data_IF_871928865274
#
_entry.id   IF_871928865274
#
_cell.length_a   1.000
_cell.length_b   1.000
_cell.length_c   1.000
_cell.angle_alpha   90.00
_cell.angle_beta   90.00
_cell.angle_gamma   90.00
#
_symmetry.space_group_name_H-M   'P 1'
#
loop_
_entity.id
_entity.type
_entity.pdbx_description
1 polymer ?
#
# COMPACT_ATOMS: atom_id res chain seq x y z
N UNK A 1 16.81 39.71 -8.90
CA UNK A 1 16.99 38.66 -9.80
C UNK A 1 16.06 37.28 -8.93
N UNK A 2 15.28 37.02 -8.27
CA UNK A 2 14.90 36.07 -7.78
C UNK A 2 14.88 34.74 -8.26
N UNK A 3 16.04 33.75 -8.15
CA UNK A 3 15.64 32.44 -8.75
C UNK A 3 14.65 32.00 -7.87
N UNK A 4 13.50 31.60 -8.61
CA UNK A 4 12.17 30.97 -7.83
C UNK A 4 12.66 29.52 -8.12
N UNK A 5 13.08 28.94 -7.01
CA UNK A 5 13.67 27.62 -7.48
C UNK A 5 12.26 26.77 -7.58
N UNK A 6 12.26 26.33 -8.80
CA UNK A 6 11.34 25.64 -9.22
C UNK A 6 11.27 24.45 -8.80
N UNK A 7 10.31 24.06 -7.93
CA UNK A 7 9.90 23.04 -7.35
C UNK A 7 10.08 22.02 -8.06
N UNK A 8 10.58 20.85 -8.68
CA UNK A 8 10.48 19.89 -9.58
C UNK A 8 9.65 18.92 -9.55
N UNK A 9 8.19 19.30 -10.17
CA UNK A 9 7.32 18.09 -9.66
C UNK A 9 7.56 16.66 -10.35
N UNK A 10 7.37 15.88 -9.40
CA UNK A 10 7.09 14.62 -9.66
C UNK A 10 5.87 14.18 -10.70
N UNK A 11 5.90 13.82 -11.44
CA UNK A 11 4.44 13.17 -11.97
C UNK A 11 3.82 11.72 -12.77
N UNK A 12 5.58 11.21 -12.38
CA UNK A 12 5.19 9.65 -12.69
C UNK A 12 6.38 8.92 -12.10
N UNK A 13 6.36 7.47 -11.68
CA UNK A 13 6.81 6.65 -10.86
C UNK A 13 6.82 5.61 -11.53
N UNK A 14 8.46 5.40 -12.00
CA UNK A 14 8.86 3.97 -12.36
C UNK A 14 8.69 2.84 -11.38
N UNK A 15 9.18 1.64 -12.25
CA UNK A 15 9.08 0.30 -11.33
C UNK A 15 10.07 0.12 -10.20
N UNK A 16 11.33 0.94 -10.22
CA UNK A 16 11.95 0.51 -9.64
C UNK A 16 11.61 1.74 -8.21
N UNK A 17 11.44 2.69 -8.61
CA UNK A 17 10.88 3.98 -7.57
C UNK A 17 9.72 2.93 -6.62
N UNK A 18 9.07 2.76 -6.99
CA UNK A 18 7.82 1.96 -6.26
C UNK A 18 8.04 0.61 -5.99
N UNK A 19 9.17 0.08 -6.34
CA UNK A 19 9.78 -0.82 -5.35
C UNK A 19 10.81 -0.35 -4.74
N UNK A 20 11.17 0.39 -4.26
CA UNK A 20 12.22 0.95 -2.86
C UNK A 20 11.00 1.52 -2.53
N UNK A 21 10.32 2.17 -2.70
CA UNK A 21 8.95 3.01 -1.75
C UNK A 21 8.37 1.63 -1.01
N UNK A 22 7.87 0.26 -1.99
CA UNK A 22 7.96 -0.66 -0.96
C UNK A 22 8.33 -1.34 0.08
N UNK A 23 9.59 -1.66 -0.30
CA UNK A 23 10.95 -1.94 0.55
C UNK A 23 10.98 -1.20 1.61
N UNK A 24 11.11 0.58 1.89
CA UNK A 24 10.89 1.45 3.10
C UNK A 24 9.46 1.42 3.64
N UNK A 25 8.40 0.59 3.09
CA UNK A 25 7.52 1.03 4.13
C UNK A 25 7.15 -0.18 4.93
N UNK A 26 7.70 -1.58 4.35
CA UNK A 26 7.45 -2.70 4.87
C UNK A 26 8.43 -2.88 5.83
N UNK A 27 9.70 -1.96 6.06
CA UNK A 27 10.67 -1.83 6.99
C UNK A 27 10.42 -0.79 7.92
N UNK A 28 9.33 0.28 7.22
CA UNK A 28 8.48 1.13 8.68
C UNK A 28 7.50 0.35 9.17
N UNK A 29 6.76 -0.45 8.72
CA UNK A 29 5.71 -0.66 9.66
C UNK A 29 6.20 -2.69 10.36
N UNK A 30 7.60 -2.47 10.15
CA UNK A 30 8.35 -4.03 11.04
C UNK A 30 8.92 -2.96 12.18
N UNK A 31 8.93 -1.95 11.90
CA UNK A 31 9.83 -1.09 12.97
C UNK A 31 8.93 -0.50 13.84
N UNK A 32 8.08 -0.32 13.21
CA UNK A 32 6.80 0.07 14.35
C UNK A 32 5.87 -1.36 15.17
N UNK A 33 5.56 -2.28 14.43
CA UNK A 33 4.79 -3.12 14.95
C UNK A 33 4.96 -3.55 16.34
N UNK A 34 5.71 -3.40 17.53
CA UNK A 34 5.32 -3.16 18.38
C UNK A 34 4.38 -2.39 18.97
N UNK A 35 4.20 -1.00 18.64
CA UNK A 35 3.57 0.10 18.77
C UNK A 35 1.84 0.01 18.34
N UNK A 36 2.22 -1.07 16.91
CA UNK A 36 0.75 -1.05 16.54
C UNK A 36 0.33 -2.57 17.20
N UNK A 37 0.98 -3.40 17.87
CA UNK A 37 0.36 -4.14 18.75
C UNK A 37 -0.47 -3.60 19.98
N UNK A 38 0.33 -2.64 20.79
CA UNK A 38 -0.03 -2.06 21.82
C UNK A 38 -1.46 -1.14 21.52
N UNK A 39 -1.60 -0.68 20.21
CA UNK A 39 -3.19 0.32 19.85
C UNK A 39 -4.35 -0.76 19.58
N UNK A 40 -3.80 -2.14 19.97
CA UNK A 40 -4.50 -3.12 19.47
C UNK A 40 -5.96 -3.39 20.26
N UNK A 41 -6.86 -2.87 20.44
CA UNK A 41 -8.05 -2.78 21.66
C UNK A 41 -9.10 -3.49 20.95
N UNK A 42 -9.48 -2.85 19.72
CA UNK A 42 -10.69 -3.26 18.63
C UNK A 42 -10.03 -4.03 17.07
N UNK A 43 -11.09 -4.91 16.83
CA UNK A 43 -12.38 -5.52 17.29
C UNK A 43 -11.84 -6.52 18.64
N UNK A 44 -10.90 -7.24 18.51
CA UNK A 44 -10.14 -8.41 19.24
C UNK A 44 -8.90 -7.34 19.99
N UNK A 45 -8.68 -7.37 21.22
CA UNK A 45 -7.67 -6.83 22.04
C UNK A 45 -6.51 -7.81 22.32
N UNK A 46 -6.29 -8.85 21.09
CA UNK A 46 -5.19 -10.08 21.43
C UNK A 46 -3.57 -9.34 21.03
N UNK A 47 -3.90 -7.86 20.81
CA UNK A 47 -2.47 -7.42 20.89
C UNK A 47 -1.45 -7.90 19.60
N UNK A 48 -1.61 -8.09 18.54
CA UNK A 48 -0.80 -9.11 17.51
C UNK A 48 -0.94 -8.42 16.23
N UNK A 49 -1.95 -7.52 15.62
CA UNK A 49 -2.48 -6.48 14.83
C UNK A 49 -0.70 -6.46 13.70
N UNK A 50 0.16 -5.26 15.07
CA UNK A 50 1.62 -4.84 14.12
C UNK A 50 2.32 -6.45 13.78
N UNK A 51 2.37 -7.52 14.36
CA UNK A 51 3.20 -8.61 14.50
C UNK A 51 2.51 -9.29 13.25
N UNK A 52 1.21 -9.56 12.65
CA UNK A 52 0.43 -10.20 11.58
C UNK A 52 0.64 -9.27 10.40
N UNK A 53 0.54 -7.77 10.56
CA UNK A 53 0.81 -7.21 9.60
C UNK A 53 2.41 -7.05 8.94
N UNK A 54 3.60 -6.86 9.76
CA UNK A 54 4.46 -6.73 9.60
C UNK A 54 5.07 -8.23 8.78
N UNK A 55 4.51 -9.83 9.09
CA UNK A 55 5.01 -10.62 9.00
C UNK A 55 4.34 -10.88 7.49
N UNK A 56 3.44 -10.17 7.50
CA UNK A 56 2.58 -10.82 6.04
C UNK A 56 3.02 -9.06 4.56
N UNK A 57 3.79 -8.31 5.14
CA UNK A 57 4.36 -7.34 4.14
C UNK A 57 5.66 -7.58 4.31
N UNK A 58 6.43 -7.94 5.10
CA UNK A 58 7.49 -8.49 4.95
C UNK A 58 8.24 -10.31 4.14
N UNK A 59 7.27 -10.59 4.07
CA UNK A 59 6.80 -11.76 2.87
C UNK A 59 6.83 -11.30 1.73
N UNK A 60 5.70 -10.40 1.47
CA UNK A 60 6.57 -9.80 0.18
C UNK A 60 7.67 -8.75 -0.05
N UNK A 61 8.30 -8.47 0.76
CA UNK A 61 9.49 -7.42 0.99
C UNK A 61 10.23 -8.86 0.24
N UNK A 62 10.36 -9.63 1.16
CA UNK A 62 11.51 -10.61 0.69
C UNK A 62 11.69 -11.16 -0.73
N UNK A 63 10.57 -11.09 -1.65
CA UNK A 63 10.09 -11.54 -3.02
C UNK A 63 10.40 -10.50 -4.17
N UNK A 64 10.08 -9.21 -3.75
CA UNK A 64 10.02 -7.68 -4.39
C UNK A 64 12.17 -7.61 -4.07
N UNK A 65 12.51 -7.85 -3.22
CA UNK A 65 13.97 -7.90 -2.86
C UNK A 65 14.87 -8.94 -3.95
N UNK A 66 14.20 -10.13 -4.13
CA UNK A 66 14.98 -10.92 -4.82
C UNK A 66 14.96 -10.46 -6.41
N UNK A 67 13.77 -9.66 -6.74
CA UNK A 67 13.59 -9.40 -8.23
C UNK A 67 15.18 -9.07 -8.60
N UNK A 68 15.52 -8.60 -9.87
CA UNK A 68 16.70 -8.13 -10.76
C UNK A 68 15.59 -7.03 -11.74
N UNK A 69 15.82 -5.98 -12.21
CA UNK A 69 15.59 -5.21 -12.95
C UNK A 69 13.61 -5.87 -13.13
N UNK A 70 13.32 -5.40 -12.14
CA UNK A 70 11.33 -6.23 -12.48
C UNK A 70 10.62 -5.27 -13.33
N UNK A 71 9.74 -5.58 -14.32
CA UNK A 71 8.48 -4.83 -15.06
C UNK A 71 7.84 -4.72 -14.17
N UNK A 72 6.86 -3.49 -13.70
CA UNK A 72 5.86 -2.97 -12.87
C UNK A 72 4.70 -4.66 -12.67
N UNK A 73 4.72 -5.40 -14.26
CA UNK A 73 3.93 -6.61 -13.67
C UNK A 73 4.36 -7.97 -12.53
N UNK A 74 6.13 -8.02 -13.29
CA UNK A 74 6.46 -8.73 -12.25
C UNK A 74 6.31 -8.13 -10.48
N UNK A 75 6.86 -7.25 -10.53
CA UNK A 75 6.98 -6.22 -8.83
C UNK A 75 5.17 -6.68 -8.62
N UNK A 76 4.13 -6.26 -9.00
CA UNK A 76 2.77 -6.44 -8.85
C UNK A 76 2.74 -8.26 -8.46
N UNK A 77 3.06 -8.85 -9.18
CA UNK A 77 3.05 -10.14 -8.57
C UNK A 77 3.71 -10.70 -7.28
N UNK A 78 5.10 -10.14 -7.39
CA UNK A 78 5.70 -10.14 -5.86
C UNK A 78 4.86 -9.66 -4.95
N UNK A 79 4.74 -8.83 -5.03
CA UNK A 79 3.86 -8.01 -3.89
C UNK A 79 2.69 -8.86 -3.19
N UNK A 80 1.88 -9.25 -4.68
CA UNK A 80 0.40 -9.35 -4.23
C UNK A 80 0.59 -11.33 -3.98
N UNK A 81 1.43 -11.81 -4.87
CA UNK A 81 1.75 -13.46 -4.34
C UNK A 81 2.05 -13.77 -2.79
N UNK A 82 3.22 -12.64 -2.91
CA UNK A 82 4.82 -12.83 -1.61
C UNK A 82 3.45 -12.24 -0.10
N UNK A 83 2.77 -11.07 -0.30
CA UNK A 83 1.59 -11.18 0.91
C UNK A 83 0.84 -12.26 1.15
N UNK A 84 0.13 -12.34 0.08
CA UNK A 84 -1.01 -13.64 0.27
C UNK A 84 -0.35 -15.13 0.88
N UNK A 85 0.64 -15.40 0.28
CA UNK A 85 1.20 -16.75 1.32
C UNK A 85 1.90 -16.51 2.46
N UNK A 86 2.42 -15.41 2.84
CA UNK A 86 2.38 -14.88 4.09
C UNK A 86 1.63 -14.15 4.95
N UNK A 87 0.46 -14.37 4.38
CA UNK A 87 -0.93 -13.37 5.43
C UNK A 87 -0.68 -13.82 6.96
N UNK A 88 -0.92 -13.39 8.19
CA UNK A 88 -1.29 -13.79 9.42
C UNK A 88 -2.14 -13.34 10.22
N UNK A 89 -3.23 -13.59 10.64
CA UNK A 89 -4.19 -12.97 11.29
C UNK A 89 -5.03 -12.32 10.48
N UNK A 90 -6.68 -11.57 11.20
CA UNK A 90 -7.46 -11.14 10.21
C UNK A 90 -6.90 -9.73 9.22
N UNK A 91 -5.47 -9.30 10.12
CA UNK A 91 -5.41 -7.80 9.73
C UNK A 91 -4.39 -8.34 8.86
N UNK A 92 -3.64 -9.47 9.07
CA UNK A 92 -2.40 -9.62 7.42
C UNK A 92 -3.24 -10.06 6.29
N UNK A 93 -4.39 -10.55 6.65
CA UNK A 93 -5.52 -11.21 5.21
C UNK A 93 -5.87 -9.89 4.86
N UNK A 94 -6.31 -9.08 5.48
CA UNK A 94 -6.92 -7.61 5.00
C UNK A 94 -5.56 -7.09 3.95
N UNK A 95 -4.91 -6.60 4.99
CA UNK A 95 -3.75 -6.29 3.84
C UNK A 95 -3.29 -6.86 2.82
N UNK A 96 -3.35 -7.96 2.74
CA UNK A 96 -2.94 -9.17 1.70
C UNK A 96 -3.92 -8.53 0.09
N UNK A 97 -5.22 -8.44 0.75
CA UNK A 97 -5.97 -8.21 -0.13
C UNK A 97 -6.60 -6.68 -0.83
N UNK A 98 -5.70 -5.82 0.22
CA UNK A 98 -5.50 -4.57 -0.06
C UNK A 98 -4.31 -4.72 -1.02
N UNK A 99 -2.96 -4.93 -0.87
CA UNK A 99 -2.52 -5.05 -1.84
C UNK A 99 -2.52 -5.57 -3.41
N UNK A 100 -3.50 -6.80 -2.98
CA UNK A 100 -3.85 -7.67 -4.26
C UNK A 100 -4.75 -6.48 -5.35
N UNK A 101 -5.81 -5.60 -4.65
CA UNK A 101 -6.55 -4.81 -5.10
C UNK A 101 -5.39 -3.74 -6.01
N UNK A 102 -4.46 -3.31 -5.34
CA UNK A 102 -4.10 -1.89 -5.79
C UNK A 102 -2.92 -2.64 -6.70
N UNK A 103 -2.40 -3.96 -6.51
CA UNK A 103 -1.74 -4.70 -7.96
C UNK A 103 -2.28 -5.19 -8.59
N UNK A 104 -3.51 -4.84 -9.34
CA UNK A 104 -4.57 -5.34 -10.23
C UNK A 104 -4.60 -4.20 -11.05
N UNK A 105 -4.03 -3.10 -10.66
CA UNK A 105 -4.33 -1.87 -11.41
C UNK A 105 -3.15 -1.43 -11.89
N UNK A 106 -1.68 -1.32 -11.06
CA UNK A 106 -0.66 -0.90 -11.56
C UNK A 106 0.29 -1.89 -12.42
N UNK A 107 -0.50 -2.97 -12.53
CA UNK A 107 0.42 -4.56 -13.24
C UNK A 107 0.23 -3.73 -15.09
N UNK A 108 -1.04 -2.93 -15.19
CA UNK A 108 -1.24 -2.65 -16.34
C UNK A 108 -0.33 -1.63 -17.24
N UNK A 109 0.51 -0.78 -16.31
CA UNK A 109 1.24 0.30 -16.42
C UNK A 109 2.91 0.02 -16.15
N UNK A 110 3.70 1.10 -17.16
CA UNK A 110 4.76 0.99 -17.21
C UNK A 110 5.39 1.66 -15.96
N UNK A 111 4.30 2.53 -15.96
CA UNK A 111 4.95 4.34 -14.64
C UNK A 111 3.77 3.98 -13.94
N UNK A 112 3.45 5.05 -13.12
CA UNK A 112 2.43 5.11 -12.24
C UNK A 112 2.41 7.01 -11.90
N UNK A 113 1.23 7.30 -12.31
CA UNK A 113 0.81 8.56 -12.01
C UNK A 113 -0.22 8.78 -10.91
N UNK A 114 -0.59 10.31 -10.73
CA UNK A 114 -1.57 10.46 -9.61
C UNK A 114 -2.81 9.75 -9.87
N UNK A 115 -3.52 9.46 -10.87
CA UNK A 115 -4.56 8.52 -11.47
C UNK A 115 -4.23 7.43 -11.46
N UNK A 116 -3.45 7.14 -11.93
CA UNK A 116 -3.25 5.29 -11.72
C UNK A 116 -3.23 4.77 -10.29
N UNK A 117 -2.16 5.68 -9.23
CA UNK A 117 -2.17 5.53 -8.04
C UNK A 117 -3.50 5.79 -7.39
N UNK A 118 -4.91 6.64 -7.97
CA UNK A 118 -6.10 6.86 -7.63
C UNK A 118 -6.64 5.40 -7.42
N UNK A 119 -6.47 4.82 -8.72
CA UNK A 119 -7.54 3.57 -9.26
C UNK A 119 -7.10 2.51 -8.42
N UNK A 120 -5.82 2.28 -8.75
CA UNK A 120 -5.26 1.59 -7.58
C UNK A 120 -5.51 1.63 -5.65
N UNK A 121 -5.55 2.34 -5.56
CA UNK A 121 -6.29 2.44 -4.03
C UNK A 121 -7.30 2.67 -4.14
N UNK A 122 -8.70 3.05 -4.84
CA UNK A 122 -9.80 2.50 -5.21
C UNK A 122 -10.18 0.97 -5.39
N UNK A 123 -9.26 0.15 -6.02
CA UNK A 123 -9.15 -0.67 -6.16
C UNK A 123 -8.55 -1.30 -5.29
N UNK A 124 -7.97 -1.47 -4.37
CA UNK A 124 -7.65 -2.30 -2.88
C UNK A 124 -8.59 -2.15 -2.25
N UNK A 125 -9.64 -0.83 -2.08
CA UNK A 125 -10.72 -0.83 -0.95
C UNK A 125 -11.75 -1.77 -1.50
N UNK A 126 -12.00 -1.71 -2.96
CA UNK A 126 -12.69 -2.45 -3.31
C UNK A 126 -12.54 -4.17 -2.63
N UNK A 127 -11.91 -4.55 -3.36
CA UNK A 127 -11.23 -5.96 -3.32
C UNK A 127 -11.06 -6.35 -1.94
N UNK A 128 -10.74 -5.66 -0.93
CA UNK A 128 -10.60 -5.59 0.67
C UNK A 128 -11.82 -5.48 1.19
N UNK A 129 -12.94 -5.22 1.08
CA UNK A 129 -14.47 -5.18 1.39
C UNK A 129 -15.00 -6.09 0.80
N UNK A 130 -15.07 -6.66 -0.59
CA UNK A 130 -15.65 -7.73 -0.90
C UNK A 130 -14.82 -9.26 0.08
N UNK A 131 -13.54 -9.15 0.25
CA UNK A 131 -13.10 -10.25 0.78
C UNK A 131 -13.64 -10.72 2.26
N UNK A 132 -14.03 -9.72 2.98
CA UNK A 132 -14.73 -9.55 4.20
C UNK A 132 -16.00 -9.48 4.19
N UNK A 133 -16.30 -11.16 4.76
CA UNK A 133 -17.81 -10.95 5.00
C UNK A 133 -18.88 -10.24 5.86
N UNK A 134 -18.40 -9.72 7.02
CA UNK A 134 -18.87 -8.32 7.80
C UNK A 134 -17.61 -7.29 8.18
N UNK A 135 -17.32 -6.42 7.43
CA UNK A 135 -16.31 -5.34 7.37
C UNK A 135 -16.89 -4.96 8.91
N UNK A 136 -16.21 -4.29 9.97
CA UNK A 136 -16.14 -3.11 10.60
C UNK A 136 -15.94 -2.32 11.14
N UNK A 137 -16.29 -0.81 10.81
CA UNK A 137 -15.84 0.33 11.01
C UNK A 137 -14.35 0.36 12.29
N UNK A 138 -13.65 1.37 12.19
CA UNK A 138 -12.47 1.39 13.04
C UNK A 138 -11.36 0.46 13.35
N UNK A 139 -11.44 -0.17 11.57
CA UNK A 139 -10.40 -0.89 11.81
C UNK A 139 -9.34 -0.49 10.06
N UNK A 140 -8.89 -1.18 10.13
CA UNK A 140 -7.30 -1.00 8.82
C UNK A 140 -8.31 -0.91 8.12
N UNK A 141 -9.71 -1.23 7.50
CA UNK A 141 -10.38 -1.41 6.23
C UNK A 141 -10.83 -0.05 6.50
N UNK A 142 -11.30 1.04 7.52
CA UNK A 142 -11.97 2.30 7.42
C UNK A 142 -10.72 3.29 7.09
N UNK A 143 -9.65 2.86 7.63
CA UNK A 143 -8.07 3.76 7.29
C UNK A 143 -8.40 3.62 6.02
N UNK A 144 -7.87 2.45 5.18
CA UNK A 144 -7.88 2.61 3.43
C UNK A 144 -9.09 3.17 2.89
N UNK A 145 -10.15 3.05 3.26
CA UNK A 145 -11.46 3.97 2.76
C UNK A 145 -10.87 5.52 2.80
N UNK A 146 -10.58 5.63 3.82
CA UNK A 146 -10.42 7.38 4.23
C UNK A 146 -9.21 7.62 3.45
N UNK A 147 -7.89 6.85 3.08
CA UNK A 147 -6.74 7.03 2.12
C UNK A 147 -7.44 6.97 0.56
N UNK A 148 -8.53 6.20 0.26
CA UNK A 148 -8.60 6.12 -1.08
C UNK A 148 -9.86 7.08 -1.12
N UNK A 149 -10.81 7.88 -0.55
CA UNK A 149 -11.68 8.76 -0.52
C UNK A 149 -10.73 10.22 -0.79
N UNK A 150 -9.83 10.24 -0.45
CA UNK A 150 -8.70 11.42 0.32
C UNK A 150 -8.16 11.41 -1.54
N UNK A 151 -7.43 10.04 -1.44
CA UNK A 151 -7.16 9.83 -3.24
C UNK A 151 -7.53 10.65 -3.99
N UNK A 152 -9.31 10.32 -4.05
CA UNK A 152 -9.74 10.98 -5.51
C UNK A 152 -10.28 12.54 -5.14
N UNK A 153 -9.89 13.30 -4.00
CA UNK A 153 -9.78 14.41 -4.05
C UNK A 153 -8.35 14.98 -4.31
N UNK A 154 -8.00 14.29 -3.71
CA UNK A 154 -6.60 15.18 -4.36
C UNK A 154 -6.33 14.76 -5.87
N UNK A 155 -6.58 14.26 -6.58
CA UNK A 155 -6.20 13.48 -8.04
C UNK A 155 -7.13 15.03 -8.42
N UNK A 156 -8.13 15.20 -8.74
CA UNK A 156 -8.49 16.65 -9.01
C UNK A 156 -7.86 17.79 -8.58
N UNK A 157 -6.93 17.55 -7.52
CA UNK A 157 -6.72 18.80 -7.29
C UNK A 157 -4.78 19.15 -7.99
N UNK A 158 -4.14 17.90 -7.82
CA UNK A 158 -2.35 18.05 -8.82
C UNK A 158 -2.30 16.71 -9.36
N UNK A 159 -1.26 16.64 -9.98
CA UNK A 159 -0.63 15.52 -10.57
C UNK A 159 0.69 15.70 -9.80
N UNK A 160 1.22 16.09 -9.40
CA UNK A 160 2.35 15.98 -8.25
C UNK A 160 2.43 15.11 -7.21
N UNK A 161 3.40 13.63 -7.24
CA UNK A 161 3.20 12.75 -6.71
C UNK A 161 3.81 12.91 -5.31
N UNK A 162 4.30 14.33 -4.64
CA UNK A 162 5.12 14.52 -3.45
C UNK A 162 3.53 14.66 -3.11
N UNK A 163 3.07 15.97 -3.80
CA UNK A 163 2.18 16.48 -2.70
C UNK A 163 0.89 15.47 -2.66
N UNK A 164 0.93 14.17 -3.54
CA UNK A 164 -0.60 13.83 -3.71
C UNK A 164 0.07 12.45 -2.34
N UNK A 165 1.14 11.79 -2.09
CA UNK A 165 1.46 11.05 -0.97
C UNK A 165 1.71 11.68 0.36
N UNK A 166 2.13 13.46 0.41
CA UNK A 166 2.20 13.87 1.59
C UNK A 166 0.64 13.52 2.17
#
# INVERSE_FOLDING_TARGET
MTREDKKLEITSINTESLSRMFLAGAKNLDAKKEWINELNVFPVPDGDTGTNMSMTIMSAAREVGALSNPTMKELAKAISSGSLRGARGNSGVILSQLFRGFCKVIKEYDEVDVSVLCDAFQKAVETAYKAVMKPKEGTILTVAKGAADKALDLAQETEDLVYFCD
#
